data_IF_664973536150
#
_entry.id   IF_664973536150
#
_cell.length_a   1.000
_cell.length_b   1.000
_cell.length_c   1.000
_cell.angle_alpha   90.00
_cell.angle_beta   90.00
_cell.angle_gamma   90.00
#
_symmetry.space_group_name_H-M   'P 1'
#
loop_
_entity.id
_entity.type
_entity.pdbx_description
1 polymer ?
#
# COMPACT_ATOMS: atom_id res chain seq x y z
N UNK A 1 -20.50 8.12 37.21
CA UNK A 1 -19.84 8.76 35.82
C UNK A 1 -20.89 8.70 35.18
N UNK A 2 -21.24 10.25 34.59
CA UNK A 2 -22.10 10.95 33.54
C UNK A 2 -21.07 10.29 32.43
N UNK A 3 -21.38 9.42 32.01
CA UNK A 3 -21.15 9.53 29.85
C UNK A 3 -21.36 10.42 29.39
N UNK A 4 -20.69 11.18 28.76
CA UNK A 4 -20.96 12.10 27.63
C UNK A 4 -21.20 11.37 26.43
N UNK A 5 -22.42 11.75 25.81
CA UNK A 5 -22.65 11.03 24.74
C UNK A 5 -21.87 11.64 23.60
N UNK A 6 -21.26 10.27 22.96
CA UNK A 6 -19.82 11.11 22.26
C UNK A 6 -20.93 10.88 20.64
N UNK A 7 -20.05 11.81 20.13
CA UNK A 7 -20.35 12.00 18.53
C UNK A 7 -20.17 10.66 17.76
N UNK A 8 -21.03 9.63 17.49
CA UNK A 8 -20.95 8.78 16.72
C UNK A 8 -20.77 8.94 14.98
N UNK A 9 -19.72 8.30 14.12
CA UNK A 9 -20.38 8.67 12.63
C UNK A 9 -21.07 7.58 12.21
N UNK A 10 -21.93 7.60 10.70
CA UNK A 10 -22.69 7.02 10.05
C UNK A 10 -21.67 5.73 9.61
N UNK A 11 -22.97 4.13 9.90
CA UNK A 11 -22.30 3.20 10.00
C UNK A 11 -21.43 3.13 8.28
N UNK A 12 -21.72 3.54 7.06
CA UNK A 12 -21.05 3.69 5.87
C UNK A 12 -19.65 4.59 6.11
N UNK A 13 -19.37 5.57 6.92
CA UNK A 13 -18.12 6.03 7.29
C UNK A 13 -17.05 4.90 7.57
N UNK A 14 -17.64 4.70 8.86
CA UNK A 14 -16.85 3.44 9.35
C UNK A 14 -16.72 2.44 8.61
N UNK A 15 -17.11 1.55 7.87
CA UNK A 15 -16.94 0.89 6.72
C UNK A 15 -15.97 1.47 6.08
N UNK A 16 -16.09 2.49 5.32
CA UNK A 16 -14.28 3.15 4.96
C UNK A 16 -13.64 3.70 5.39
N UNK A 17 -13.44 3.53 6.47
CA UNK A 17 -12.44 3.71 7.53
C UNK A 17 -12.11 2.20 7.75
N UNK A 18 -12.38 1.49 7.80
CA UNK A 18 -12.47 -0.25 8.16
C UNK A 18 -11.83 -1.00 6.69
N UNK A 19 -12.12 -0.40 5.66
CA UNK A 19 -11.65 -0.90 4.71
C UNK A 19 -9.96 -0.20 3.95
N UNK A 20 -9.98 0.91 4.43
CA UNK A 20 -8.91 1.68 3.97
C UNK A 20 -7.70 0.89 5.27
N UNK A 21 -7.83 0.74 6.61
CA UNK A 21 -7.61 0.23 7.62
C UNK A 21 -6.86 -1.40 6.78
N UNK A 22 -7.52 -1.84 6.20
CA UNK A 22 -7.43 -3.08 5.47
C UNK A 22 -6.75 -3.17 4.48
N UNK A 23 -7.10 -1.79 3.58
CA UNK A 23 -6.00 -1.65 2.52
C UNK A 23 -4.33 -1.50 2.92
N UNK A 24 -4.32 -1.09 3.87
CA UNK A 24 -2.79 -1.06 4.43
C UNK A 24 -2.38 -1.90 4.43
N UNK A 25 -2.66 -3.28 5.60
CA UNK A 25 -2.45 -4.71 5.97
C UNK A 25 -2.25 -5.10 4.81
N UNK A 26 -3.13 -5.30 3.71
CA UNK A 26 -2.94 -5.85 2.80
C UNK A 26 -1.89 -5.39 1.98
N UNK A 27 -1.31 -4.26 1.94
CA UNK A 27 -0.37 -3.44 0.91
C UNK A 27 0.66 -3.80 1.10
N UNK A 28 1.00 -4.19 2.96
CA UNK A 28 2.25 -4.35 3.51
C UNK A 28 2.55 -6.32 3.16
N UNK A 29 1.27 -7.00 3.61
CA UNK A 29 1.78 -8.24 2.82
C UNK A 29 2.10 -8.61 1.71
N UNK A 30 1.29 -7.67 0.69
CA UNK A 30 1.80 -7.86 -0.97
C UNK A 30 3.18 -7.98 -0.65
N UNK A 31 3.53 -6.23 -0.22
CA UNK A 31 5.03 -6.06 -0.31
C UNK A 31 5.86 -7.14 -0.03
N UNK A 32 5.75 -7.13 1.15
CA UNK A 32 6.60 -8.75 1.90
C UNK A 32 6.70 -9.90 0.77
N UNK A 33 5.24 -10.18 0.20
CA UNK A 33 5.18 -11.34 -0.38
C UNK A 33 6.25 -11.45 -1.10
N UNK A 34 6.28 -10.14 -2.34
CA UNK A 34 7.17 -9.72 -3.20
C UNK A 34 8.33 -9.55 -3.12
N UNK A 35 8.90 -9.44 -1.75
CA UNK A 35 10.13 -9.15 -1.61
C UNK A 35 10.69 -10.30 -1.58
N UNK A 36 10.11 -11.53 -0.58
CA UNK A 36 10.51 -12.64 -0.83
C UNK A 36 10.46 -13.33 -2.10
N UNK A 37 9.52 -13.55 -2.96
CA UNK A 37 9.17 -13.63 -4.10
C UNK A 37 10.64 -13.09 -5.06
N UNK A 38 10.96 -12.21 -4.97
CA UNK A 38 12.40 -11.56 -5.74
C UNK A 38 13.84 -11.67 -4.92
N UNK A 39 13.82 -12.09 -3.88
CA UNK A 39 15.31 -12.23 -2.93
C UNK A 39 16.38 -12.40 -3.63
N UNK A 40 16.16 -13.85 -4.11
CA UNK A 40 16.99 -14.56 -5.25
C UNK A 40 17.25 -13.73 -6.92
N UNK A 41 16.63 -12.70 -7.20
CA UNK A 41 16.85 -12.20 -8.18
C UNK A 41 17.55 -10.69 -8.80
N UNK A 42 17.71 -10.34 -7.48
CA UNK A 42 18.80 -9.15 -7.88
C UNK A 42 20.18 -9.46 -7.52
N UNK A 43 20.43 -10.71 -7.31
CA UNK A 43 22.25 -10.45 -6.63
C UNK A 43 22.74 -12.19 -7.77
N UNK A 44 23.63 -11.11 -8.49
CA UNK A 44 25.10 -12.46 -9.26
C UNK A 44 24.27 -13.17 -10.30
N UNK A 45 24.57 -13.96 -10.44
CA UNK A 45 24.36 -14.98 -11.41
C UNK A 45 22.90 -15.94 -10.71
N UNK A 46 22.23 -15.72 -11.63
CA UNK A 46 20.91 -16.90 -11.23
C UNK A 46 20.97 -18.00 -10.99
N UNK A 47 20.36 -18.80 -11.03
CA UNK A 47 20.54 -20.08 -10.92
C UNK A 47 20.50 -20.70 -12.79
N UNK A 48 19.92 -20.15 -13.20
CA UNK A 48 20.06 -20.59 -14.43
C UNK A 48 21.46 -20.18 -15.39
N UNK A 49 21.52 -18.89 -14.76
CA UNK A 49 22.95 -18.04 -15.68
C UNK A 49 24.21 -19.20 -14.99
N UNK A 50 24.33 -19.91 -13.89
CA UNK A 50 24.89 -20.20 -13.41
C UNK A 50 25.00 -21.84 -13.92
N UNK A 51 24.08 -22.44 -14.44
CA UNK A 51 24.02 -23.63 -15.07
C UNK A 51 24.67 -23.54 -16.49
N UNK A 52 24.20 -22.14 -17.55
CA UNK A 52 24.51 -22.10 -18.26
C UNK A 52 26.28 -21.96 -18.38
N UNK A 53 27.23 -21.10 -16.91
CA UNK A 53 28.60 -21.22 -17.00
C UNK A 53 28.91 -22.68 -16.98
N UNK A 54 27.99 -23.25 -16.24
CA UNK A 54 28.42 -24.76 -15.99
C UNK A 54 28.94 -25.31 -17.23
N UNK A 55 27.74 -25.52 -18.19
CA UNK A 55 27.65 -26.30 -19.39
C UNK A 55 28.78 -25.87 -20.60
N UNK A 56 29.12 -24.27 -20.80
CA UNK A 56 30.04 -24.11 -21.09
C UNK A 56 31.46 -24.41 -20.74
N UNK A 57 31.71 -24.65 -19.07
CA UNK A 57 32.91 -25.13 -18.46
C UNK A 57 33.12 -26.18 -18.72
N UNK A 58 32.00 -27.68 -18.82
CA UNK A 58 32.27 -28.75 -18.97
C UNK A 58 32.57 -29.53 -20.81
N UNK A 59 31.64 -28.86 -21.12
CA UNK A 59 31.77 -29.34 -22.88
C UNK A 59 33.24 -29.03 -23.20
N UNK A 60 33.80 -27.74 -23.14
CA UNK A 60 34.89 -27.07 -23.65
C UNK A 60 36.06 -28.68 -23.13
N UNK A 61 35.86 -29.65 -21.99
CA UNK A 61 36.57 -30.62 -21.34
C UNK A 61 36.22 -31.88 -21.92
N UNK A 62 35.20 -32.23 -23.08
CA UNK A 62 34.83 -32.79 -23.44
C UNK A 62 35.44 -33.16 -24.92
N UNK A 63 35.71 -34.63 -24.85
CA UNK A 63 36.75 -35.53 -25.94
C UNK A 63 35.88 -35.52 -27.42
N UNK A 64 34.74 -36.27 -26.90
CA UNK A 64 33.48 -36.48 -27.09
C UNK A 64 32.75 -35.10 -28.36
N UNK A 65 33.41 -34.94 -29.37
CA UNK A 65 32.68 -33.94 -30.49
C UNK A 65 31.37 -33.63 -30.37
N UNK A 66 30.25 -34.41 -30.82
CA UNK A 66 28.98 -34.99 -30.69
C UNK A 66 28.37 -34.26 -29.06
N UNK A 67 28.89 -35.26 -28.05
CA UNK A 67 28.38 -34.62 -26.81
C UNK A 67 28.49 -32.98 -26.95
N UNK A 68 30.11 -32.99 -26.97
CA UNK A 68 30.53 -31.43 -26.56
C UNK A 68 29.41 -30.66 -26.90
N UNK A 69 29.33 -30.27 -28.22
CA UNK A 69 28.66 -29.44 -29.26
C UNK A 69 27.01 -29.75 -28.37
N UNK A 70 26.37 -30.31 -28.22
CA UNK A 70 24.87 -30.65 -27.56
C UNK A 70 24.54 -30.21 -26.38
N UNK A 71 25.98 -30.10 -25.52
CA UNK A 71 26.13 -29.15 -24.18
C UNK A 71 25.91 -27.71 -24.35
N UNK A 72 26.99 -27.60 -25.29
CA UNK A 72 27.26 -26.10 -25.67
C UNK A 72 26.04 -25.62 -26.62
N UNK A 73 25.24 -25.97 -26.96
CA UNK A 73 24.03 -25.62 -27.46
C UNK A 73 22.45 -25.35 -26.97
N UNK A 74 22.51 -26.22 -25.57
CA UNK A 74 21.67 -25.60 -24.40
C UNK A 74 22.16 -24.22 -23.59
N UNK A 75 23.35 -23.75 -23.66
CA UNK A 75 23.84 -22.74 -22.90
C UNK A 75 23.06 -21.54 -23.29
N UNK A 76 22.48 -20.79 -24.63
CA UNK A 76 21.76 -19.66 -24.90
C UNK A 76 20.49 -19.77 -24.61
N UNK A 77 19.70 -20.65 -24.41
CA UNK A 77 18.65 -21.04 -23.64
C UNK A 77 18.89 -21.00 -22.40
N UNK A 78 19.60 -21.30 -21.91
CA UNK A 78 20.14 -21.26 -19.59
C UNK A 78 19.92 -19.56 -19.64
N UNK A 79 20.69 -18.82 -20.65
CA UNK A 79 21.21 -17.50 -20.65
C UNK A 79 19.85 -17.11 -20.73
N UNK A 80 19.36 -16.87 -21.66
CA UNK A 80 18.17 -16.63 -22.18
C UNK A 80 16.91 -15.87 -20.73
N UNK A 81 16.65 -17.70 -20.66
CA UNK A 81 15.97 -17.85 -19.40
C UNK A 81 16.32 -17.05 -18.11
N UNK A 82 17.66 -16.79 -17.92
CA UNK A 82 18.70 -16.02 -16.70
C UNK A 82 18.26 -14.85 -17.28
N UNK A 83 18.41 -14.27 -18.36
CA UNK A 83 18.10 -12.64 -18.94
C UNK A 83 16.47 -12.23 -18.40
N UNK A 84 15.56 -12.91 -18.68
CA UNK A 84 13.87 -13.15 -18.65
C UNK A 84 13.68 -13.34 -16.78
N UNK A 85 14.41 -13.60 -16.12
CA UNK A 85 14.36 -14.27 -14.68
C UNK A 85 14.47 -12.48 -14.31
N UNK A 86 15.93 -12.01 -14.30
CA UNK A 86 16.37 -11.13 -13.93
C UNK A 86 15.23 -9.64 -14.50
N UNK A 87 14.74 -9.89 -15.49
CA UNK A 87 13.62 -8.52 -16.06
C UNK A 87 12.90 -8.81 -15.01
N UNK A 88 11.90 -10.21 -14.72
CA UNK A 88 10.73 -9.93 -13.66
C UNK A 88 11.15 -9.47 -12.54
N UNK A 89 12.27 -10.06 -11.70
CA UNK A 89 12.44 -9.23 -10.68
C UNK A 89 12.47 -7.34 -10.36
N UNK A 90 13.55 -7.15 -11.77
CA UNK A 90 13.58 -5.64 -11.93
C UNK A 90 11.83 -5.18 -12.03
N UNK A 91 11.28 -5.62 -13.06
CA UNK A 91 9.72 -5.64 -13.46
C UNK A 91 8.76 -5.44 -11.80
N UNK A 92 9.18 -6.43 -11.45
CA UNK A 92 7.90 -6.76 -9.81
C UNK A 92 8.58 -5.58 -9.14
N UNK A 93 9.85 -5.03 -8.55
CA UNK A 93 10.02 -3.70 -8.26
C UNK A 93 9.91 -2.66 -8.53
N UNK A 94 10.38 -2.18 -9.83
CA UNK A 94 9.78 -0.76 -10.71
C UNK A 94 8.57 -0.91 -10.87
N UNK A 95 7.93 -1.75 -10.66
CA UNK A 95 6.27 -1.25 -11.36
C UNK A 95 4.82 -1.47 -9.93
N UNK A 96 5.42 -2.37 -9.78
CA UNK A 96 4.52 -3.22 -8.04
C UNK A 96 5.06 -2.69 -7.22
N UNK A 97 6.23 -3.15 -6.57
CA UNK A 97 6.38 -2.43 -5.12
C UNK A 97 7.19 -1.39 -5.15
N UNK A 98 7.34 -0.23 -5.92
CA UNK A 98 7.43 0.89 -6.38
C UNK A 98 6.00 1.47 -6.13
N UNK A 99 5.00 1.28 -6.43
CA UNK A 99 3.91 1.68 -6.59
C UNK A 99 2.81 1.30 -5.27
N UNK A 100 2.76 0.62 -4.61
CA UNK A 100 2.53 0.11 -3.71
C UNK A 100 2.94 0.95 -2.16
N UNK A 101 4.30 1.28 -2.37
CA UNK A 101 5.32 2.05 -1.79
C UNK A 101 4.74 3.47 -1.56
N UNK A 102 4.41 4.03 -2.85
CA UNK A 102 3.99 5.38 -3.12
C UNK A 102 2.62 5.33 -2.64
N UNK A 103 1.75 4.61 -2.90
CA UNK A 103 0.11 4.77 -1.93
C UNK A 103 0.40 4.38 -0.74
N UNK A 104 1.07 4.12 -0.17
CA UNK A 104 1.71 3.84 1.55
C UNK A 104 1.85 5.13 2.02
N UNK A 105 2.88 5.98 1.08
CA UNK A 105 4.07 7.36 1.03
C UNK A 105 3.35 8.99 1.40
N UNK A 106 2.00 8.88 0.04
CA UNK A 106 1.47 9.90 0.03
C UNK A 106 -0.08 9.18 0.45
N UNK A 107 -0.75 8.73 -0.09
CA UNK A 107 -2.29 8.36 -0.07
C UNK A 107 -2.53 8.38 1.59
N UNK A 108 -2.14 6.76 1.39
CA UNK A 108 -2.06 6.68 3.56
C UNK A 108 -1.93 7.61 4.13
N UNK A 109 -0.86 7.96 3.91
CA UNK A 109 0.04 8.96 4.82
C UNK A 109 -1.05 10.54 5.42
N UNK A 110 -1.75 10.69 3.71
CA UNK A 110 -2.56 11.97 3.76
C UNK A 110 -4.04 11.63 4.57
N UNK A 111 -4.20 10.48 4.25
CA UNK A 111 -6.02 9.92 4.79
C UNK A 111 -5.66 9.82 6.23
N UNK A 112 -4.19 9.10 7.16
CA UNK A 112 -4.20 9.14 8.29
C UNK A 112 -3.98 10.17 9.36
N UNK A 113 -3.60 11.42 8.18
CA UNK A 113 -3.60 13.26 9.05
C UNK A 113 -4.70 13.26 8.84
N UNK A 114 -5.91 13.01 7.79
CA UNK A 114 -7.20 13.29 7.79
C UNK A 114 -7.88 12.77 8.98
N UNK A 115 -7.66 11.44 9.13
CA UNK A 115 -8.72 10.98 10.18
C UNK A 115 -8.37 11.06 11.25
N UNK A 116 -6.62 11.88 11.78
CA UNK A 116 -6.82 12.28 13.20
C UNK A 116 -7.31 13.69 13.44
N UNK A 117 -6.77 14.56 12.33
CA UNK A 117 -7.28 15.67 12.65
C UNK A 117 -9.01 15.91 12.86
N UNK A 118 -10.03 14.61 12.32
CA UNK A 118 -11.32 14.48 12.19
C UNK A 118 -11.65 14.14 13.90
N UNK A 119 -10.47 13.27 14.46
CA UNK A 119 -10.70 12.64 15.66
C UNK A 119 -10.59 14.11 16.96
N UNK A 120 -9.42 14.94 16.50
CA UNK A 120 -9.22 15.60 17.23
C UNK A 120 -10.65 16.74 17.48
N UNK A 121 -11.48 17.04 16.32
CA UNK A 121 -12.39 17.79 15.81
C UNK A 121 -13.13 17.09 16.79
N UNK A 122 -13.87 15.79 16.43
CA UNK A 122 -14.77 15.18 17.37
C UNK A 122 -14.59 15.39 18.81
N UNK A 123 -13.68 15.50 19.21
CA UNK A 123 -13.19 15.40 20.93
C UNK A 123 -12.93 16.56 21.74
N UNK A 124 -13.32 17.73 20.61
CA UNK A 124 -13.32 19.08 20.83
C UNK A 124 -14.58 19.60 20.73
N UNK A 125 -15.75 18.92 19.87
CA UNK A 125 -16.89 19.15 20.28
C UNK A 125 -17.43 18.42 21.09
N UNK A 126 -17.44 17.09 21.27
CA UNK A 126 -18.23 16.25 22.23
C UNK A 126 -17.81 17.40 23.44
N UNK A 127 -16.19 17.77 23.63
CA UNK A 127 -16.62 18.95 25.32
C UNK A 127 -16.78 19.83 24.99
N UNK A 128 -16.90 20.33 23.94
CA UNK A 128 -18.27 21.41 24.27
C UNK A 128 -19.53 21.70 24.43
N UNK A 129 -20.05 20.27 23.48
CA UNK A 129 -21.31 19.84 23.41
C UNK A 129 -21.71 20.22 24.79
N UNK A 130 -21.16 19.35 25.48
CA UNK A 130 -21.07 18.49 26.99
C UNK A 130 -20.82 19.84 28.05
N UNK A 131 -20.36 20.65 27.56
CA UNK A 131 -19.96 22.26 28.48
C UNK A 131 -21.60 22.97 28.31
N UNK A 132 -21.62 23.22 27.12
CA UNK A 132 -22.66 23.84 27.00
C UNK A 132 -24.35 23.01 27.39
N UNK A 133 -24.26 21.54 27.55
CA UNK A 133 -25.34 21.09 28.59
C UNK A 133 -25.39 21.64 29.43
N UNK A 134 -23.78 21.99 30.20
CA UNK A 134 -24.18 22.09 31.87
C UNK A 134 -24.44 23.68 32.24
N UNK A 135 -24.62 24.38 31.11
CA UNK A 135 -24.55 25.94 30.92
C UNK A 135 -25.60 26.37 29.57
N UNK A 136 -26.65 26.00 29.50
CA UNK A 136 -27.34 25.88 28.13
C UNK A 136 -27.55 27.84 27.71
N UNK A 137 -27.56 28.15 28.95
CA UNK A 137 -27.73 30.21 28.83
C UNK A 137 -26.81 30.52 28.73
N UNK A 138 -25.62 29.89 28.63
CA UNK A 138 -24.22 30.58 28.27
C UNK A 138 -23.70 30.69 26.93
N UNK A 139 -24.28 32.11 26.58
CA UNK A 139 -23.68 32.44 24.99
C UNK A 139 -22.30 32.14 24.55
N UNK A 140 -21.23 31.91 25.42
CA UNK A 140 -19.85 31.57 25.17
C UNK A 140 -19.70 29.97 24.58
N UNK A 141 -20.75 29.13 25.72
CA UNK A 141 -20.77 28.17 25.23
C UNK A 141 -21.33 27.60 24.28
N UNK A 142 -22.98 28.52 23.79
CA UNK A 142 -23.09 27.84 22.71
C UNK A 142 -22.48 28.23 21.49
N UNK A 143 -21.41 29.67 21.49
CA UNK A 143 -20.69 30.02 20.18
C UNK A 143 -19.84 28.73 20.08
N UNK A 144 -19.19 28.00 21.34
CA UNK A 144 -18.35 27.38 21.09
C UNK A 144 -18.50 26.00 20.79
N UNK A 145 -19.56 25.37 20.93
CA UNK A 145 -20.28 23.84 20.65
C UNK A 145 -20.40 24.22 19.03
N UNK A 146 -20.83 25.67 18.59
CA UNK A 146 -21.31 25.93 17.05
C UNK A 146 -20.14 25.96 16.14
N UNK A 147 -19.20 26.32 16.81
CA UNK A 147 -17.58 26.73 15.97
C UNK A 147 -16.91 25.60 16.01
N UNK A 148 -16.93 24.61 17.33
CA UNK A 148 -16.40 23.30 16.69
C UNK A 148 -17.15 22.59 15.84
N UNK A 149 -18.56 22.49 16.15
CA UNK A 149 -19.76 21.44 15.21
C UNK A 149 -18.59 21.72 13.80
N UNK A 150 -18.77 23.35 13.35
CA UNK A 150 -18.41 23.18 11.82
C UNK A 150 -17.53 23.12 11.52
N UNK A 151 -16.39 23.00 12.47
CA UNK A 151 -14.96 22.42 12.42
C UNK A 151 -15.14 21.27 11.74
N UNK A 152 -15.63 20.69 12.75
CA UNK A 152 -15.60 18.58 12.82
C UNK A 152 -16.73 18.38 11.27
N UNK A 153 -17.47 19.06 11.35
CA UNK A 153 -18.42 18.83 9.47
C UNK A 153 -17.35 19.62 8.51
N UNK A 154 -16.56 20.39 8.39
CA UNK A 154 -15.57 20.69 7.54
C UNK A 154 -14.34 19.87 7.42
N UNK A 155 -14.25 18.91 8.54
CA UNK A 155 -13.56 18.06 8.26
C UNK A 155 -13.98 16.38 7.78
N UNK A 156 -15.48 16.13 8.27
CA UNK A 156 -16.02 15.42 8.17
C UNK A 156 -16.59 14.91 6.47
N UNK A 157 -16.74 16.34 5.93
CA UNK A 157 -17.62 16.60 4.17
C UNK A 157 -16.66 15.82 3.31
N UNK A 158 -15.24 16.40 3.14
CA UNK A 158 -14.21 15.74 2.31
C UNK A 158 -14.18 14.04 2.12
N UNK A 159 -14.31 13.72 3.88
CA UNK A 159 -13.76 12.10 3.53
C UNK A 159 -15.13 11.45 3.04
N UNK A 160 -16.13 11.84 3.51
CA UNK A 160 -17.54 10.95 2.79
C UNK A 160 -17.66 11.54 1.21
N UNK A 161 -16.87 12.70 1.07
CA UNK A 161 -17.62 13.08 -0.64
C UNK A 161 -16.05 12.29 -1.51
N UNK A 162 -14.94 11.69 -0.92
CA UNK A 162 -14.00 11.27 -1.62
C UNK A 162 -14.71 9.84 -2.03
N UNK A 163 -15.43 9.20 -0.73
CA UNK A 163 -15.71 7.89 -1.14
C UNK A 163 -16.42 7.38 -2.10
N UNK A 164 -17.50 8.40 -2.72
CA UNK A 164 -18.37 8.37 -3.98
C UNK A 164 -17.71 8.38 -4.98
N UNK A 165 -16.26 9.05 -5.23
CA UNK A 165 -15.79 9.08 -6.88
C UNK A 165 -15.02 7.35 -6.82
N UNK A 166 -15.24 6.77 -6.83
CA UNK A 166 -14.15 5.60 -7.09
C UNK A 166 -13.54 6.03 -8.41
N UNK A 167 -12.36 6.18 -8.42
CA UNK A 167 -11.33 6.83 -9.47
C UNK A 167 -10.83 5.50 -10.03
N UNK A 168 -11.44 4.73 -11.00
CA UNK A 168 -11.39 4.05 -11.99
C UNK A 168 -10.28 4.05 -12.75
N UNK A 169 -9.07 3.52 -11.93
CA UNK A 169 -7.84 3.70 -12.32
C UNK A 169 -8.08 2.05 -12.66
N UNK A 170 -8.49 1.89 -14.05
CA UNK A 170 -8.30 1.02 -14.92
C UNK A 170 -6.86 0.56 -14.96
N UNK A 171 -6.14 -0.17 -14.12
CA UNK A 171 -5.27 -1.35 -14.54
C UNK A 171 -5.51 -1.98 -15.64
N UNK A 172 -5.09 -0.92 -16.77
CA UNK A 172 -5.17 -2.30 -18.04
C UNK A 172 -3.91 -2.59 -17.86
N UNK A 173 -3.74 -3.76 -17.82
CA UNK A 173 -2.71 -4.92 -18.01
C UNK A 173 -2.50 -5.14 -19.39
N UNK A 174 -2.24 -4.58 -20.10
CA UNK A 174 -1.52 -4.98 -21.57
C UNK A 174 -0.39 -5.05 -21.78
#
# INVERSE_FOLDING_TARGET
MRGGASTSYPAEFQLILEDYKFAKVATDDILDSCAEIIKDYLNGLNRYEKMADCFSAYSVKMSDVTARDSIASAKPGLEQIGRLYRQFGKDVQENVMAKLKAFLQTDYKKMTEEVSNLNRCRTAYDNAADNFRRKPNDAEAEQRKTTTEAAHDAHLCPLFGAAKTPKSNTLSFM
#
